data_IF_228899667328
#
_entry.id   IF_228899667328
#
_cell.length_a   1.000
_cell.length_b   1.000
_cell.length_c   1.000
_cell.angle_alpha   90.00
_cell.angle_beta   90.00
_cell.angle_gamma   90.00
#
_symmetry.space_group_name_H-M   'P 1'
#
loop_
_entity.id
_entity.type
_entity.pdbx_description
1 polymer ?
#
# COMPACT_ATOMS: atom_id res chain seq x y z
N UNK A 1 12.39 -4.39 -17.54
CA UNK A 1 10.96 -4.17 -17.10
C UNK A 1 9.94 -4.72 -18.34
N UNK A 2 9.44 -5.02 -18.05
CA UNK A 2 7.82 -5.75 -19.33
C UNK A 2 7.28 -4.92 -19.39
N UNK A 3 6.10 -4.42 -18.86
CA UNK A 3 5.12 -3.61 -19.38
C UNK A 3 5.36 -1.91 -18.31
N UNK A 4 4.59 -1.00 -18.96
CA UNK A 4 4.71 0.57 -18.41
C UNK A 4 3.07 0.80 -18.58
N UNK A 5 2.12 0.77 -18.16
CA UNK A 5 1.04 0.87 -18.50
C UNK A 5 0.53 2.14 -17.35
N UNK A 6 0.01 3.50 -18.35
CA UNK A 6 -0.90 4.71 -17.32
C UNK A 6 -2.18 4.45 -16.92
N UNK A 7 -2.16 4.13 -15.18
CA UNK A 7 -3.64 3.89 -14.84
C UNK A 7 -4.54 5.05 -15.36
N UNK A 8 -3.81 6.19 -15.03
CA UNK A 8 -4.28 7.55 -15.41
C UNK A 8 -3.73 8.87 -14.96
N UNK A 9 -3.69 10.14 -15.00
CA UNK A 9 -2.78 11.23 -14.71
C UNK A 9 -1.71 11.34 -13.70
N UNK A 10 -2.34 10.63 -12.77
CA UNK A 10 -1.36 10.34 -11.56
C UNK A 10 -0.53 9.45 -11.48
N UNK A 11 -1.41 7.99 -11.63
CA UNK A 11 -1.01 6.81 -11.08
C UNK A 11 -0.79 6.00 -12.74
N UNK A 12 0.54 5.41 -12.37
CA UNK A 12 1.27 3.56 -13.56
C UNK A 12 1.64 2.64 -12.90
N UNK A 13 1.85 1.58 -13.55
CA UNK A 13 1.81 0.20 -13.39
C UNK A 13 2.49 0.11 -13.95
N UNK A 14 4.14 -0.47 -13.22
CA UNK A 14 5.03 -1.40 -13.95
C UNK A 14 5.11 -2.86 -13.40
N UNK A 15 5.57 -3.55 -14.19
CA UNK A 15 5.82 -4.93 -14.31
C UNK A 15 7.49 -4.98 -14.99
N UNK A 16 8.13 -5.89 -13.58
CA UNK A 16 9.30 -6.21 -13.72
C UNK A 16 9.24 -7.72 -13.71
N UNK A 17 10.61 -8.77 -14.22
CA UNK A 17 10.58 -9.88 -14.19
C UNK A 17 11.86 -9.67 -12.55
N UNK A 18 11.24 -10.68 -11.59
CA UNK A 18 11.77 -10.91 -10.18
C UNK A 18 11.91 -12.30 -10.77
N UNK A 19 13.22 -13.03 -10.17
CA UNK A 19 13.43 -14.86 -10.10
C UNK A 19 13.83 -15.04 -8.96
N UNK A 20 13.83 -14.14 -7.95
CA UNK A 20 14.75 -14.32 -6.58
C UNK A 20 13.36 -14.56 -5.67
N UNK A 21 13.34 -14.17 -3.71
CA UNK A 21 12.50 -14.46 -3.37
C UNK A 21 11.59 -13.97 -3.69
N UNK A 22 10.23 -15.05 -3.52
CA UNK A 22 8.79 -14.50 -3.37
C UNK A 22 8.82 -13.07 -2.71
N UNK A 23 7.97 -11.83 -3.05
CA UNK A 23 7.68 -11.18 -2.09
C UNK A 23 6.04 -11.48 -1.62
N UNK A 24 6.07 -11.24 0.04
CA UNK A 24 4.86 -11.24 0.70
C UNK A 24 4.47 -9.48 0.46
N UNK A 25 2.93 -9.52 0.83
CA UNK A 25 2.03 -9.12 1.10
C UNK A 25 2.42 -7.51 1.99
N UNK A 26 2.30 -6.15 1.63
CA UNK A 26 2.92 -5.59 2.59
C UNK A 26 4.51 -5.00 2.10
N UNK A 27 5.22 -6.05 1.72
CA UNK A 27 6.55 -5.52 1.37
C UNK A 27 6.94 -4.76 0.55
N UNK A 28 7.85 -3.92 0.48
CA UNK A 28 8.45 -2.94 -0.82
C UNK A 28 9.96 -3.60 -1.15
N UNK A 29 9.89 -3.24 -2.66
CA UNK A 29 11.43 -2.53 -2.98
C UNK A 29 11.87 -1.46 -3.04
N UNK A 30 13.45 -1.27 -3.29
CA UNK A 30 13.68 0.42 -3.55
C UNK A 30 13.63 -0.08 -5.15
N UNK A 31 13.47 0.91 -5.82
CA UNK A 31 13.50 0.82 -7.43
C UNK A 31 13.83 2.08 -8.16
N UNK A 32 15.09 1.98 -8.84
CA UNK A 32 16.04 2.90 -9.65
C UNK A 32 15.57 2.79 -10.87
N UNK A 33 15.57 3.49 -11.99
CA UNK A 33 16.00 3.17 -13.55
C UNK A 33 17.57 3.26 -13.31
N UNK A 34 18.15 2.25 -14.16
CA UNK A 34 19.45 2.21 -14.48
C UNK A 34 20.29 3.72 -14.75
N UNK A 35 19.46 4.49 -15.96
CA UNK A 35 20.10 5.50 -16.50
C UNK A 35 19.50 6.44 -15.74
N UNK A 36 19.07 6.47 -14.16
CA UNK A 36 18.74 7.56 -13.63
C UNK A 36 19.48 8.68 -13.22
N UNK A 37 18.66 9.97 -13.01
CA UNK A 37 19.14 10.74 -12.99
C UNK A 37 19.34 11.51 -11.23
N UNK A 38 18.49 10.77 -10.55
CA UNK A 38 18.24 10.89 -9.57
C UNK A 38 19.18 9.86 -8.34
N UNK A 39 20.11 10.34 -7.17
CA UNK A 39 21.06 9.73 -6.43
C UNK A 39 19.91 8.10 -6.19
N UNK A 40 18.69 8.66 -5.29
CA UNK A 40 18.43 7.48 -4.47
C UNK A 40 17.38 6.70 -5.08
N UNK A 41 17.37 5.39 -5.15
CA UNK A 41 16.10 4.57 -5.41
C UNK A 41 14.83 5.30 -4.48
N UNK A 42 13.66 4.59 -5.25
CA UNK A 42 12.30 4.95 -4.47
C UNK A 42 11.49 3.85 -3.80
N UNK A 43 11.08 3.88 -2.66
CA UNK A 43 10.54 2.44 -1.93
C UNK A 43 8.87 2.67 -2.79
N UNK A 44 9.22 1.30 -3.00
CA UNK A 44 7.58 1.09 -4.05
C UNK A 44 6.95 0.08 -3.41
N UNK A 45 5.96 -0.32 -3.07
CA UNK A 45 5.27 -1.53 -2.41
C UNK A 45 4.83 -2.61 -3.39
N UNK A 46 5.24 -3.27 -3.28
CA UNK A 46 4.33 -4.26 -4.17
C UNK A 46 2.79 -4.31 -4.09
N UNK A 47 2.36 -4.64 -5.01
CA UNK A 47 1.23 -4.54 -5.72
C UNK A 47 0.51 -5.74 -6.15
N UNK A 48 0.78 -6.30 -6.80
CA UNK A 48 0.81 -7.94 -6.92
C UNK A 48 1.87 -8.90 -7.24
N UNK A 49 1.75 -10.18 -7.38
CA UNK A 49 3.01 -10.85 -7.62
C UNK A 49 2.20 -12.34 -8.59
N UNK A 50 2.75 -12.23 -9.93
CA UNK A 50 2.58 -13.34 -10.34
C UNK A 50 3.57 -14.36 -11.28
N UNK A 51 3.58 -15.45 -11.06
CA UNK A 51 4.77 -15.88 -11.19
C UNK A 51 5.83 -15.35 -11.59
N UNK A 52 6.85 -14.94 -11.71
CA UNK A 52 8.17 -14.47 -12.17
C UNK A 52 8.32 -12.62 -12.00
N UNK A 53 6.83 -12.89 -12.05
CA UNK A 53 6.83 -10.54 -12.47
C UNK A 53 6.42 -10.28 -11.07
N UNK A 54 6.53 -8.72 -10.84
CA UNK A 54 6.41 -8.17 -9.40
C UNK A 54 5.96 -7.02 -10.26
N UNK A 55 4.76 -6.98 -9.83
CA UNK A 55 3.75 -5.32 -10.37
C UNK A 55 3.84 -4.31 -9.05
N UNK A 56 4.40 -3.41 -9.66
CA UNK A 56 4.00 -1.74 -8.94
C UNK A 56 3.07 -0.64 -8.93
N UNK A 57 2.05 -0.63 -8.50
CA UNK A 57 1.37 1.02 -8.63
C UNK A 57 2.15 1.86 -8.28
N UNK A 58 2.77 3.26 -8.76
CA UNK A 58 3.35 4.10 -8.90
C UNK A 58 2.37 5.55 -8.86
N UNK A 59 2.22 6.36 -7.99
CA UNK A 59 1.57 7.74 -8.14
C UNK A 59 2.83 8.63 -8.85
N UNK A 60 2.68 9.48 -9.52
CA UNK A 60 3.59 10.22 -10.13
C UNK A 60 3.78 11.69 -9.22
N UNK A 61 4.64 11.60 -8.21
CA UNK A 61 5.26 12.63 -7.44
C UNK A 61 6.21 13.15 -7.26
N UNK A 62 6.95 13.11 -8.14
CA UNK A 62 8.38 13.71 -8.01
C UNK A 62 9.21 13.09 -8.89
N UNK A 63 10.14 13.70 -8.99
CA UNK A 63 11.53 13.78 -10.60
C UNK A 63 11.70 12.06 -10.26
N UNK A 64 12.09 11.16 -9.45
CA UNK A 64 12.89 9.83 -9.29
C UNK A 64 10.56 8.93 -9.93
N UNK A 65 10.06 8.93 -9.45
CA UNK A 65 8.85 8.65 -9.89
C UNK A 65 8.51 9.30 -11.26
N UNK A 66 9.01 9.95 -11.74
CA UNK A 66 8.67 10.54 -13.15
C UNK A 66 9.32 9.63 -14.28
N UNK A 67 10.94 9.71 -13.59
CA UNK A 67 11.81 8.73 -14.86
C UNK A 67 11.17 7.54 -15.06
N UNK A 68 10.77 6.80 -13.10
CA UNK A 68 9.97 5.51 -13.55
C UNK A 68 8.43 5.59 -14.82
N UNK A 69 7.97 6.49 -14.85
CA UNK A 69 6.87 6.64 -15.59
C UNK A 69 7.30 6.82 -17.22
N UNK A 70 8.57 7.20 -17.28
CA UNK A 70 8.89 7.43 -18.66
C UNK A 70 9.75 6.08 -18.93
N UNK A 71 9.87 5.16 -18.46
CA UNK A 71 10.61 3.41 -18.72
C UNK A 71 9.79 3.51 -19.58
N UNK A 72 10.33 2.58 -20.96
CA UNK A 72 10.16 1.56 -21.88
C UNK A 72 10.10 0.28 -21.71
N UNK A 73 9.10 -0.87 -22.50
CA UNK A 73 9.24 -1.70 -22.58
C UNK A 73 11.08 -2.34 -22.81
N UNK A 74 11.89 -3.15 -22.29
CA UNK A 74 12.83 -3.44 -22.25
C UNK A 74 13.92 -2.81 -21.53
N UNK A 75 14.12 -1.44 -21.09
CA UNK A 75 14.83 -1.07 -20.23
C UNK A 75 14.75 -1.46 -18.78
N UNK A 76 16.02 -1.33 -18.29
CA UNK A 76 16.53 -1.67 -16.71
C UNK A 76 16.32 -0.93 -15.77
N UNK A 77 15.76 -1.85 -14.55
CA UNK A 77 16.09 -0.52 -13.26
C UNK A 77 16.94 -1.74 -12.14
N UNK A 78 17.30 -0.61 -11.49
CA UNK A 78 17.86 -1.60 -10.13
C UNK A 78 16.56 -1.97 -9.06
N UNK A 79 16.99 -3.02 -8.97
CA UNK A 79 15.68 -3.62 -7.55
C UNK A 79 16.25 -4.19 -6.42
N UNK A 80 15.72 -3.68 -5.27
CA UNK A 80 15.91 -4.06 -3.82
C UNK A 80 15.54 -4.54 -3.27
N UNK A 81 15.43 -5.77 -2.86
CA UNK A 81 14.04 -6.43 -2.38
C UNK A 81 13.69 -7.70 -2.61
N UNK A 82 12.79 -8.79 -1.90
CA UNK A 82 11.45 -7.75 -0.92
C UNK A 82 12.35 -7.49 0.64
N UNK A 83 11.97 -5.83 1.10
CA UNK A 83 11.79 -5.56 2.00
C UNK A 83 10.82 -5.00 3.35
N UNK A 84 10.93 -5.11 4.24
CA UNK A 84 10.25 -4.97 5.52
C UNK A 84 9.77 -5.84 5.41
N UNK A 85 8.53 -5.89 6.59
CA UNK A 85 7.52 -6.92 7.43
C UNK A 85 6.49 -6.98 6.19
N UNK A 86 5.53 -8.24 7.09
CA UNK A 86 4.41 -8.30 5.78
C UNK A 86 3.08 -8.36 6.77
N UNK A 87 2.23 -7.68 5.83
CA UNK A 87 0.72 -8.09 6.38
C UNK A 87 0.49 -9.61 6.87
N UNK A 88 0.71 -10.71 6.24
CA UNK A 88 0.34 -11.82 7.26
C UNK A 88 0.59 -12.11 8.60
N UNK A 89 2.08 -11.70 9.30
CA UNK A 89 2.23 -11.32 10.20
C UNK A 89 1.21 -10.96 11.04
N UNK A 90 0.31 -9.78 11.12
CA UNK A 90 -0.63 -9.16 11.69
C UNK A 90 -1.86 -9.45 11.45
N UNK A 91 -2.06 -10.59 10.49
CA UNK A 91 -3.37 -10.97 10.48
C UNK A 91 -4.23 -11.90 11.57
N UNK A 92 -5.51 -12.02 12.10
CA UNK A 92 -5.75 -12.65 13.34
C UNK A 92 -5.79 -14.16 12.78
N UNK A 93 -5.85 -14.94 13.27
CA UNK A 93 -6.22 -16.37 13.09
C UNK A 93 -7.46 -16.66 11.95
N UNK A 94 -7.58 -17.55 10.94
CA UNK A 94 -8.26 -17.62 10.36
C UNK A 94 -9.61 -17.98 11.06
N UNK A 95 -11.16 -17.55 10.80
CA UNK A 95 -12.03 -18.20 10.87
C UNK A 95 -12.47 -16.38 12.16
N UNK A 96 -14.12 -15.88 11.66
CA UNK A 96 -14.93 -15.31 12.74
C UNK A 96 -15.26 -13.96 11.30
N UNK A 97 -14.79 -12.87 12.30
CA UNK A 97 -15.18 -11.70 11.03
C UNK A 97 -14.18 -11.45 10.21
N UNK A 98 -14.58 -10.54 9.12
CA UNK A 98 -13.71 -10.27 8.12
C UNK A 98 -12.69 -9.15 8.62
N UNK A 99 -12.05 -8.97 7.63
CA UNK A 99 -11.11 -8.38 8.46
C UNK A 99 -11.20 -6.81 7.18
N UNK A 100 -10.89 -5.66 7.56
CA UNK A 100 -10.74 -4.44 6.69
C UNK A 100 -9.55 -3.88 6.40
N UNK A 101 -9.42 -3.74 4.99
CA UNK A 101 -8.38 -3.33 4.50
C UNK A 101 -8.73 -1.52 3.90
N UNK A 102 -8.13 -0.05 4.45
CA UNK A 102 -8.68 0.28 4.46
C UNK A 102 -7.44 1.36 3.42
N UNK A 103 -7.50 1.42 2.60
CA UNK A 103 -6.50 2.54 1.46
C UNK A 103 -7.09 3.72 1.50
N UNK A 104 -5.56 4.53 1.65
CA UNK A 104 -6.39 5.92 0.86
C UNK A 104 -5.43 6.36 -0.26
N UNK A 105 -5.97 6.96 -1.37
CA UNK A 105 -5.16 7.04 -2.85
C UNK A 105 -4.10 5.63 -3.01
N UNK A 106 -2.75 6.10 -3.42
CA UNK A 106 -1.92 5.11 -3.58
C UNK A 106 -1.64 4.05 -2.77
N UNK A 107 -2.09 4.59 -1.19
CA UNK A 107 -2.45 3.33 0.07
C UNK A 107 -2.77 2.00 -0.57
N UNK A 108 -3.67 1.83 -1.17
CA UNK A 108 -4.38 0.49 -1.88
C UNK A 108 -3.47 -0.11 -2.48
N UNK A 109 -2.26 0.11 -3.22
CA UNK A 109 -1.14 -0.74 -3.31
C UNK A 109 -0.77 -1.85 -2.66
N UNK A 110 -0.32 -2.10 -1.26
CA UNK A 110 0.58 -2.79 -0.45
C UNK A 110 -0.99 -3.58 -0.22
N UNK A 111 -2.01 -3.08 0.34
CA UNK A 111 -3.70 -3.86 0.36
C UNK A 111 -3.89 -4.96 -0.61
N UNK A 112 -3.91 -4.19 -1.91
CA UNK A 112 -3.83 -5.19 -2.93
C UNK A 112 -3.92 -6.59 -2.88
N UNK A 113 -2.25 -5.94 -2.88
CA UNK A 113 -1.36 -7.42 -2.96
C UNK A 113 -1.38 -8.93 -1.63
N UNK A 114 -2.62 -8.31 -0.67
CA UNK A 114 -2.82 -8.88 0.56
C UNK A 114 -4.02 -9.95 0.26
N UNK A 115 -4.97 -9.24 -0.81
CA UNK A 115 -5.94 -9.75 -1.17
C UNK A 115 -6.02 -10.90 -2.07
N UNK A 116 -4.66 -10.68 -3.30
CA UNK A 116 -4.35 -11.46 -3.83
C UNK A 116 -3.19 -13.42 -3.49
N UNK A 117 -2.48 -12.94 -1.74
CA UNK A 117 -1.62 -13.53 -1.20
C UNK A 117 -2.57 -14.51 -0.51
N UNK A 118 -3.61 -14.04 0.34
CA UNK A 118 -4.41 -14.38 1.62
C UNK A 118 -5.34 -15.31 1.70
N UNK A 119 -5.22 -16.92 1.58
CA UNK A 119 -6.10 -18.08 2.06
C UNK A 119 -6.92 -17.80 2.85
N UNK A 120 -7.69 -17.98 3.03
CA UNK A 120 -8.35 -17.84 4.24
C UNK A 120 -8.86 -16.88 5.35
N UNK A 121 -9.31 -15.81 4.48
CA UNK A 121 -9.84 -14.69 4.90
C UNK A 121 -10.45 -14.29 4.21
N UNK A 122 -11.64 -13.24 4.83
CA UNK A 122 -13.05 -12.20 4.06
C UNK A 122 -12.27 -11.01 4.33
N UNK A 123 -12.35 -10.31 3.43
CA UNK A 123 -11.68 -9.34 3.30
C UNK A 123 -12.72 -8.24 3.26
N UNK A 124 -12.95 -6.94 3.69
CA UNK A 124 -14.04 -5.78 3.42
C UNK A 124 -12.82 -4.54 3.31
N UNK A 125 -13.14 -4.45 1.56
CA UNK A 125 -11.87 -3.31 0.74
C UNK A 125 -12.92 -1.91 1.16
N UNK A 126 -11.71 -1.37 1.88
CA UNK A 126 -12.54 0.35 1.65
C UNK A 126 -11.18 1.13 0.91
N UNK A 127 -11.95 1.81 -0.05
CA UNK A 127 -10.98 2.68 -0.86
C UNK A 127 -11.34 4.22 -0.77
N UNK A 128 -10.37 5.42 -0.11
CA UNK A 128 -10.54 6.56 0.07
C UNK A 128 -9.68 7.24 -1.43
N UNK A 129 -10.40 8.41 -1.55
CA UNK A 129 -9.21 9.07 -3.24
C UNK A 129 -10.15 10.87 -2.71
N UNK A 130 -9.46 11.55 -3.17
CA UNK A 130 -10.10 13.18 -3.36
C UNK A 130 -11.07 13.14 -4.00
N UNK A 131 -10.51 12.83 -5.73
CA UNK A 131 -11.37 13.14 -6.70
C UNK A 131 -12.15 11.58 -6.91
N UNK A 132 -12.81 11.67 -7.78
CA UNK A 132 -13.47 10.55 -8.37
C UNK A 132 -12.53 10.10 -9.09
N UNK A 133 -11.91 8.52 -9.43
CA UNK A 133 -11.68 8.16 -10.38
C UNK A 133 -12.28 8.36 -11.56
N UNK A 134 -11.66 9.66 -12.27
CA UNK A 134 -11.66 9.55 -13.89
C UNK A 134 -11.36 7.77 -13.91
N UNK A 135 -12.61 7.21 -14.09
CA UNK A 135 -12.58 5.95 -14.34
C UNK A 135 -11.77 5.62 -15.83
N UNK A 136 -9.89 5.78 -16.48
CA UNK A 136 -9.85 4.82 -17.09
C UNK A 136 -10.01 3.48 -16.43
N UNK A 137 -11.01 2.82 -17.39
CA UNK A 137 -11.67 1.54 -17.02
C UNK A 137 -10.46 0.18 -16.50
N UNK A 138 -9.10 0.57 -16.43
CA UNK A 138 -7.96 -0.10 -15.82
C UNK A 138 -7.97 -0.21 -14.42
N UNK A 139 -8.46 1.52 -13.85
CA UNK A 139 -8.20 1.02 -12.07
C UNK A 139 -9.32 0.16 -11.59
N UNK A 140 -10.48 0.79 -12.80
CA UNK A 140 -11.87 -0.12 -12.36
C UNK A 140 -11.46 -1.84 -12.67
N UNK A 141 -11.03 -2.16 -13.75
CA UNK A 141 -10.56 -3.13 -13.97
C UNK A 141 -9.74 -3.45 -13.13
N UNK A 142 -8.25 -3.17 -12.86
CA UNK A 142 -7.85 -3.80 -11.76
C UNK A 142 -8.06 -4.36 -10.66
N UNK A 143 -8.69 -3.21 -9.62
CA UNK A 143 -9.50 -3.55 -9.09
C UNK A 143 -10.39 -4.40 -8.64
N UNK A 144 -11.45 -4.51 -10.23
CA UNK A 144 -12.82 -6.09 -10.19
C UNK A 144 -11.84 -6.67 -10.60
N UNK A 145 -10.60 -6.93 -11.14
CA UNK A 145 -9.72 -7.88 -11.38
C UNK A 145 -9.63 -8.57 -10.00
N UNK A 146 -9.16 -7.67 -8.95
CA UNK A 146 -8.76 -8.28 -7.49
C UNK A 146 -9.87 -8.46 -6.58
N UNK A 147 -10.50 -7.58 -7.00
CA UNK A 147 -12.00 -7.70 -6.37
C UNK A 147 -12.82 -8.51 -6.56
N UNK A 148 -13.28 -9.28 -7.42
CA UNK A 148 -14.05 -10.51 -8.36
C UNK A 148 -14.01 -11.48 -7.21
N UNK A 149 -13.50 -11.97 -6.24
CA UNK A 149 -13.90 -13.05 -5.50
C UNK A 149 -15.12 -12.13 -4.41
N UNK A 150 -15.32 -12.57 -3.04
CA UNK A 150 -16.35 -12.59 -2.47
C UNK A 150 -15.78 -11.46 -0.99
N UNK A 151 -15.19 -10.53 -1.53
CA UNK A 151 -15.06 -9.01 -0.85
C UNK A 151 -16.04 -8.27 -1.13
N UNK A 152 -16.56 -7.44 -0.01
CA UNK A 152 -16.81 -6.42 -0.03
C UNK A 152 -16.34 -5.16 -0.30
N UNK A 153 -16.49 -4.37 -1.06
CA UNK A 153 -15.84 -3.07 -1.83
C UNK A 153 -16.67 -1.50 -1.28
N UNK A 154 -15.98 -0.59 -0.34
CA UNK A 154 -16.53 -0.01 -0.31
C UNK A 154 -15.65 1.73 -1.11
N UNK A 155 -16.71 2.40 -2.08
CA UNK A 155 -15.13 3.55 -2.25
C UNK A 155 -15.91 4.85 -1.76
N UNK A 156 -15.15 6.14 -1.62
CA UNK A 156 -15.37 6.90 -1.55
C UNK A 156 -14.23 8.15 -1.90
N UNK A 157 -15.06 9.10 -2.30
CA UNK A 157 -14.59 10.52 -2.92
C UNK A 157 -15.08 11.59 -2.43
N UNK A 158 -13.84 12.39 -2.25
CA UNK A 158 -13.75 13.78 -1.46
C UNK A 158 -14.91 14.60 -2.32
N UNK A 159 -14.94 14.59 -3.57
CA UNK A 159 -15.93 15.47 -4.53
C UNK A 159 -17.38 14.20 -4.49
N UNK A 160 -17.29 13.04 -4.09
CA UNK A 160 -18.44 12.56 -4.07
C UNK A 160 -19.04 11.75 -6.02
N UNK A 161 -17.64 12.27 -7.25
CA UNK A 161 -17.54 11.79 -8.09
C UNK A 161 -17.82 9.81 -8.25
N UNK A 162 -17.09 9.57 -7.14
CA UNK A 162 -17.26 7.99 -7.53
C UNK A 162 -17.05 7.75 -6.46
N UNK A 163 -17.99 6.63 -6.10
CA UNK A 163 -18.74 5.86 -4.64
C UNK A 163 -19.56 6.72 -3.94
N UNK A 164 -19.23 7.02 -2.48
CA UNK A 164 -19.39 7.55 -1.40
C UNK A 164 -18.87 8.87 -1.49
N UNK A 165 -19.94 9.79 -1.36
CA UNK A 165 -19.27 11.68 -0.81
C UNK A 165 -18.56 11.79 0.55
N UNK A 166 -17.59 11.55 0.83
CA UNK A 166 -16.55 12.15 2.09
C UNK A 166 -15.58 11.46 2.01
N UNK A 167 -15.05 11.05 3.35
CA UNK A 167 -13.83 10.48 3.75
C UNK A 167 -13.78 9.21 4.12
N UNK A 168 -13.03 8.33 3.61
CA UNK A 168 -13.46 6.93 3.73
C UNK A 168 -13.45 6.50 5.22
N UNK A 169 -13.13 6.70 6.21
CA UNK A 169 -13.23 6.64 7.62
C UNK A 169 -14.23 7.24 7.95
N UNK A 170 -15.34 7.72 7.38
CA UNK A 170 -16.77 8.09 7.51
C UNK A 170 -17.47 7.40 7.94
N UNK A 171 -16.92 6.01 6.80
CA UNK A 171 -17.66 4.96 6.03
C UNK A 171 -16.91 3.62 7.01
N UNK A 172 -16.35 3.66 7.95
CA UNK A 172 -15.24 2.82 8.35
C UNK A 172 -16.25 2.76 9.89
N UNK A 173 -16.61 1.27 10.03
CA UNK A 173 -17.29 0.70 11.51
C UNK A 173 -16.26 -0.53 11.99
N UNK A 174 -15.63 -0.22 12.88
CA UNK A 174 -13.99 -1.13 13.39
C UNK A 174 -14.90 -2.43 13.57
N UNK A 175 -15.99 -2.24 14.55
CA UNK A 175 -16.68 -3.14 15.78
C UNK A 175 -17.09 -4.03 14.54
N UNK A 176 -17.28 -3.92 13.47
CA UNK A 176 -17.84 -5.57 12.22
C UNK A 176 -16.49 -6.10 11.83
N UNK A 177 -15.39 -5.69 11.85
CA UNK A 177 -14.06 -6.56 11.81
C UNK A 177 -13.11 -7.46 12.84
N UNK A 178 -12.25 -8.50 12.41
CA UNK A 178 -11.38 -8.95 13.51
C UNK A 178 -10.54 -7.89 13.67
N UNK A 179 -9.86 -7.06 12.22
CA UNK A 179 -8.85 -6.55 12.41
C UNK A 179 -8.73 -4.99 11.55
N UNK A 180 -8.09 -4.05 11.74
CA UNK A 180 -7.80 -3.47 10.39
C UNK A 180 -6.71 -3.24 10.29
N UNK A 181 -6.60 -3.15 8.56
CA UNK A 181 -5.51 -3.10 8.42
C UNK A 181 -5.36 -1.74 7.31
N UNK A 182 -4.34 -0.37 7.45
CA UNK A 182 -4.85 0.84 6.34
C UNK A 182 -3.03 1.15 6.11
N UNK A 183 -3.58 1.30 4.61
CA UNK A 183 -2.17 2.26 4.37
C UNK A 183 -2.60 3.94 3.86
N UNK A 184 -1.87 4.79 3.66
CA UNK A 184 -2.52 6.06 2.82
C UNK A 184 -1.77 7.11 3.96
N UNK A 185 -2.38 8.35 3.60
CA UNK A 185 -1.68 9.40 4.29
C UNK A 185 -2.00 9.92 5.66
N UNK A 186 -0.88 9.85 6.38
CA UNK A 186 -0.95 10.40 7.79
C UNK A 186 -2.31 10.49 8.78
N UNK A 187 -2.83 11.58 8.08
CA UNK A 187 -3.81 11.75 8.82
C UNK A 187 -5.01 10.94 8.81
N UNK A 188 -5.29 9.66 7.32
CA UNK A 188 -6.11 8.79 7.67
C UNK A 188 -6.04 7.93 8.49
N UNK A 189 -4.72 7.61 8.67
CA UNK A 189 -3.93 6.32 9.71
C UNK A 189 -4.13 6.68 10.84
N UNK A 190 -4.69 8.39 11.11
CA UNK A 190 -4.59 8.47 12.76
C UNK A 190 -5.98 8.27 13.23
N UNK A 191 -6.85 8.93 12.28
CA UNK A 191 -8.45 8.76 12.50
C UNK A 191 -8.68 7.15 12.54
N UNK A 192 -8.39 6.37 11.66
CA UNK A 192 -8.48 5.14 11.69
C UNK A 192 -7.95 4.58 12.78
N UNK A 193 -7.31 4.70 13.11
CA UNK A 193 -6.15 4.31 14.67
C UNK A 193 -7.32 4.46 15.62
N UNK A 194 -7.60 5.40 15.48
CA UNK A 194 -8.38 6.57 16.68
C UNK A 194 -9.65 5.54 16.90
N UNK A 195 -10.62 5.47 15.44
CA UNK A 195 -11.48 4.68 15.32
C UNK A 195 -11.66 3.40 16.28
N UNK A 196 -10.59 2.72 15.76
CA UNK A 196 -10.02 1.83 16.10
C UNK A 196 -10.05 0.80 17.33
N UNK A 197 -9.56 2.19 18.31
CA UNK A 197 -8.82 2.09 19.43
C UNK A 197 -10.11 2.06 20.54
N UNK A 198 -11.25 3.49 19.85
CA UNK A 198 -12.38 3.36 20.47
C UNK A 198 -13.09 2.08 20.56
N UNK A 199 -13.46 1.03 19.73
CA UNK A 199 -13.80 -0.01 18.90
C UNK A 199 -13.23 -1.04 19.99
N UNK A 200 -12.27 -1.22 20.45
CA UNK A 200 -11.54 -1.80 21.42
C UNK A 200 -11.05 -3.48 20.09
N UNK A 201 -10.65 -2.80 18.39
CA UNK A 201 -10.56 -3.81 17.86
C UNK A 201 -9.29 -3.49 17.16
N UNK A 202 -7.93 -4.64 16.90
CA UNK A 202 -6.92 -4.61 16.52
C UNK A 202 -6.53 -3.45 15.16
N UNK A 203 -5.77 -2.69 15.09
CA UNK A 203 -5.50 -1.77 13.86
C UNK A 203 -3.99 -1.66 13.27
N UNK A 204 -3.63 -2.00 12.32
CA UNK A 204 -2.04 -2.58 11.73
C UNK A 204 -2.32 -1.41 10.83
N UNK A 205 -0.98 -0.09 11.10
CA UNK A 205 -0.75 0.37 9.92
C UNK A 205 0.52 1.20 8.90
N UNK A 206 0.32 0.81 7.61
CA UNK A 206 1.83 0.73 7.28
C UNK A 206 1.97 2.41 6.49
N UNK A 207 2.70 2.51 7.42
CA UNK A 207 3.64 3.92 7.61
C UNK A 207 4.48 3.86 6.15
N UNK A 208 4.43 5.44 6.01
CA UNK A 208 5.19 5.35 4.82
C UNK A 208 6.38 6.73 5.16
N UNK A 209 7.50 6.53 5.08
CA UNK A 209 9.11 7.36 5.32
C UNK A 209 10.04 7.97 4.02
N UNK A 210 10.58 8.67 4.04
CA UNK A 210 11.85 9.08 2.79
C UNK A 210 12.81 7.96 3.32
N UNK A 211 13.00 7.07 2.27
CA UNK A 211 14.35 6.24 2.30
C UNK A 211 15.04 6.85 1.92
N UNK A 212 16.19 5.92 2.19
CA UNK A 212 17.92 6.58 1.70
C UNK A 212 18.26 4.40 1.19
N UNK A 213 18.56 4.40 2.65
CA UNK A 213 19.34 2.45 2.29
C UNK A 213 18.63 1.53 2.20
N UNK A 214 17.06 1.45 2.89
CA UNK A 214 16.26 0.81 2.61
C UNK A 214 16.36 -0.21 3.75
N UNK A 215 17.20 -0.82 4.12
CA UNK A 215 17.94 -1.95 4.68
C UNK A 215 18.46 -1.32 6.23
N UNK A 216 17.76 -0.17 6.69
CA UNK A 216 17.87 0.16 8.46
C UNK A 216 19.11 0.88 8.78
N UNK A 217 20.27 1.13 7.69
CA UNK A 217 21.58 1.20 8.36
C UNK A 217 22.07 2.86 8.58
N UNK A 218 20.87 3.71 7.48
CA UNK A 218 20.76 5.35 7.62
C UNK A 218 20.17 5.93 8.80
N UNK A 219 19.21 5.46 9.17
CA UNK A 219 18.20 6.02 10.05
C UNK A 219 17.32 6.85 9.34
N UNK A 220 17.37 7.05 8.24
CA UNK A 220 16.31 8.17 7.67
C UNK A 220 15.00 8.07 7.65
N UNK A 221 14.68 6.70 8.04
CA UNK A 221 13.06 6.71 7.93
C UNK A 221 12.39 6.46 8.91
N UNK A 222 13.21 7.21 10.27
CA UNK A 222 12.64 6.65 11.37
C UNK A 222 11.28 7.11 11.94
N UNK A 223 10.31 6.13 12.41
CA UNK A 223 8.97 6.31 12.88
C UNK A 223 8.83 6.26 14.40
N UNK A 224 8.08 7.36 14.90
CA UNK A 224 8.34 7.63 16.35
C UNK A 224 7.14 6.56 17.06
N UNK A 225 7.46 5.51 17.80
CA UNK A 225 6.39 5.03 18.71
C UNK A 225 6.57 5.03 20.20
N UNK A 226 5.95 4.58 20.80
CA UNK A 226 5.63 4.46 22.02
C UNK A 226 7.24 3.97 22.85
N UNK A 227 7.15 2.98 22.31
CA UNK A 227 8.49 2.23 22.51
C UNK A 227 9.80 2.56 21.89
N UNK A 228 9.88 4.10 21.27
CA UNK A 228 11.05 4.70 21.03
C UNK A 228 11.33 4.34 19.03
N UNK A 229 12.52 5.14 18.85
CA UNK A 229 12.18 4.99 17.30
C UNK A 229 12.11 3.92 16.74
N UNK A 230 11.68 3.46 16.03
CA UNK A 230 11.65 2.62 15.00
C UNK A 230 11.97 2.59 13.25
N UNK A 231 12.81 1.84 12.70
CA UNK A 231 13.36 1.76 11.39
C UNK A 231 11.86 1.56 10.61
N UNK A 232 11.15 2.51 9.85
CA UNK A 232 10.43 1.94 8.56
C UNK A 232 10.42 0.79 8.03
N UNK A 233 12.05 1.11 7.35
CA UNK A 233 12.98 0.12 6.12
C UNK A 233 12.79 -1.52 7.14
N UNK A 234 13.24 -1.42 8.14
CA UNK A 234 14.10 -2.27 8.79
C UNK A 234 13.05 -3.03 9.59
N UNK A 235 11.96 -2.46 10.52
CA UNK A 235 11.30 -2.76 11.20
C UNK A 235 9.53 -2.95 11.19
N UNK A 236 9.37 -2.04 9.63
CA UNK A 236 8.30 -2.17 9.25
C UNK A 236 8.51 -2.59 7.64
N UNK A 237 7.33 -1.72 7.12
CA UNK A 237 6.69 -0.48 7.10
C UNK A 237 4.75 -0.75 8.25
N UNK A 238 4.77 -1.81 8.15
CA UNK A 238 3.84 -2.53 8.58
C UNK A 238 3.65 -2.33 10.96
N UNK A 239 3.43 -1.53 11.46
CA UNK A 239 3.13 -1.34 12.84
C UNK A 239 1.64 -1.58 13.63
N UNK A 240 1.78 -1.91 14.82
CA UNK A 240 0.72 -2.15 15.18
C UNK A 240 -0.10 -0.31 15.42
N UNK A 241 -1.20 0.18 15.37
CA UNK A 241 -1.26 1.78 15.40
C UNK A 241 -1.50 2.55 16.45
N UNK A 242 -1.83 1.17 17.61
CA UNK A 242 -1.28 2.07 19.02
C UNK A 242 -0.02 1.95 19.58
N UNK A 243 1.14 1.71 19.06
CA UNK A 243 2.84 1.89 19.18
C UNK A 243 3.44 3.17 18.37
N UNK A 244 2.32 3.50 17.08
CA UNK A 244 2.58 4.85 16.12
C UNK A 244 2.43 5.86 16.79
N UNK A 245 3.12 7.12 16.98
CA UNK A 245 3.13 7.86 17.48
C UNK A 245 2.77 9.12 16.08
N UNK A 246 1.39 9.50 15.63
CA UNK A 246 1.17 10.03 14.56
C UNK A 246 1.85 11.83 14.83
N UNK A 247 2.71 12.02 14.04
CA UNK A 247 2.68 13.83 14.28
C UNK A 247 1.34 14.37 13.60
N UNK A 248 0.55 15.46 14.35
CA UNK A 248 -0.35 15.54 14.63
C UNK A 248 0.02 17.11 13.34
#
# INVERSE_FOLDING_TARGET
MINNISVNKEIFCLDFIWKDEKPKAGQFFMVKPKQSTVFLARPISVALWESNTVKFLIARRGRGTQELAAMHPGEEAELTGPLGNAWESFLPKSGGKPVALVGGGIGIAPLVALIGGSSGHVFHFHAGFRTGLNTDEKIAALLETVFSGSHETTIATEDGKSGKRGLITDFLEPAKYAAVCACGPEPMLKAVAEKCKTAKVPCFVSTERRMACGVGACLGCTVKTINGNRRCCADGPIFNADEVIFDG
#
